data_IF_177691357792
#
_entry.id   IF_177691357792
#
_cell.length_a   1.000
_cell.length_b   1.000
_cell.length_c   1.000
_cell.angle_alpha   90.00
_cell.angle_beta   90.00
_cell.angle_gamma   90.00
#
_symmetry.space_group_name_H-M   'P 1'
#
loop_
_entity.id
_entity.type
_entity.pdbx_description
1 polymer ?
#
# COMPACT_ATOMS: atom_id res chain seq x y z
N UNK A 1 26.67 63.78 24.11
CA UNK A 1 27.00 64.24 23.00
C UNK A 1 27.84 63.05 22.19
N UNK A 2 27.99 62.04 20.90
CA UNK A 2 29.25 61.51 20.09
C UNK A 2 29.27 60.39 20.82
N UNK A 3 29.59 59.43 20.67
CA UNK A 3 29.32 59.02 19.10
C UNK A 3 29.00 57.28 19.20
N UNK A 4 28.01 56.90 18.36
CA UNK A 4 27.99 55.36 18.12
C UNK A 4 29.02 54.50 17.12
N UNK A 5 29.86 53.54 18.22
CA UNK A 5 30.42 52.80 17.53
C UNK A 5 29.22 51.45 16.63
N UNK A 6 29.75 51.80 15.52
CA UNK A 6 29.07 50.30 14.41
C UNK A 6 28.93 48.79 14.59
N UNK A 7 28.21 48.17 14.64
CA UNK A 7 28.15 47.01 14.46
C UNK A 7 27.98 46.57 12.68
N UNK A 8 29.02 46.19 11.98
CA UNK A 8 28.89 45.88 10.70
C UNK A 8 29.10 44.03 10.90
N UNK A 9 27.52 43.02 10.90
CA UNK A 9 27.77 41.42 11.29
C UNK A 9 27.30 41.04 9.68
N UNK A 10 28.44 41.24 8.94
CA UNK A 10 28.14 40.05 7.84
C UNK A 10 28.62 38.84 7.87
N UNK A 11 28.26 37.50 7.31
CA UNK A 11 26.99 37.73 6.54
C UNK A 11 26.39 36.38 6.40
N UNK A 12 25.23 35.91 6.38
CA UNK A 12 24.27 34.99 6.04
C UNK A 12 24.73 33.62 6.61
N UNK A 13 24.05 32.93 7.13
CA UNK A 13 24.18 32.00 7.57
C UNK A 13 23.32 30.66 6.09
N UNK A 14 24.46 30.10 5.22
CA UNK A 14 24.00 29.05 4.57
C UNK A 14 23.16 27.99 4.95
N UNK A 15 22.03 28.55 4.32
CA UNK A 15 20.82 27.72 4.15
C UNK A 15 20.90 26.42 3.67
N UNK A 16 21.97 25.25 4.41
CA UNK A 16 21.70 23.86 3.80
C UNK A 16 20.17 23.43 4.17
N UNK A 17 19.06 23.57 2.87
CA UNK A 17 18.29 23.08 2.22
C UNK A 17 18.53 21.59 2.83
N UNK A 18 18.32 20.66 3.93
CA UNK A 18 18.10 19.26 4.38
C UNK A 18 16.47 18.98 3.80
N UNK A 19 16.70 18.79 2.80
CA UNK A 19 15.56 18.25 2.39
C UNK A 19 14.52 17.17 3.07
N UNK A 20 13.58 17.67 3.35
CA UNK A 20 12.64 16.85 4.68
C UNK A 20 12.72 15.29 4.01
N UNK A 21 13.39 14.55 4.94
CA UNK A 21 13.28 13.45 5.00
C UNK A 21 11.76 12.81 4.80
N UNK A 22 10.90 12.17 4.59
CA UNK A 22 9.11 12.05 4.56
C UNK A 22 9.36 11.09 5.73
N UNK A 23 9.81 11.60 7.32
CA UNK A 23 9.33 11.12 8.51
C UNK A 23 7.77 10.02 8.03
N UNK A 24 7.80 8.97 7.58
CA UNK A 24 6.72 8.19 7.39
C UNK A 24 6.02 7.99 8.88
N UNK A 25 5.06 9.13 8.85
CA UNK A 25 4.75 8.71 10.59
C UNK A 25 3.71 7.47 10.49
N UNK A 26 4.13 6.75 10.52
CA UNK A 26 3.30 4.79 10.88
C UNK A 26 3.07 5.34 11.76
N UNK A 27 2.79 6.18 12.77
CA UNK A 27 2.55 5.84 14.31
C UNK A 27 1.40 5.22 14.49
N UNK A 28 1.71 4.12 14.37
CA UNK A 28 1.06 2.62 15.39
C UNK A 28 -0.30 2.60 15.01
N UNK A 29 -0.01 2.57 13.27
CA UNK A 29 -1.37 1.99 12.60
C UNK A 29 -1.21 0.02 13.06
N UNK A 30 -2.34 -0.40 13.92
CA UNK A 30 -2.78 -1.55 14.25
C UNK A 30 -2.97 -2.26 13.16
N UNK A 31 -2.81 -2.10 11.86
CA UNK A 31 -3.32 -3.17 10.90
C UNK A 31 -2.23 -4.42 10.35
N UNK A 32 -2.86 -5.34 10.37
CA UNK A 32 -2.18 -6.30 9.79
C UNK A 32 -2.64 -6.54 8.06
N UNK A 33 -1.83 -6.73 7.15
CA UNK A 33 -2.01 -7.23 5.85
C UNK A 33 -1.74 -8.93 5.96
N UNK A 34 -3.21 -9.21 5.30
CA UNK A 34 -3.08 -10.70 5.13
C UNK A 34 -3.26 -11.23 3.41
N UNK A 35 -2.53 -11.58 3.02
CA UNK A 35 -2.32 -12.89 1.73
C UNK A 35 -4.06 -14.14 1.85
N UNK A 36 -4.76 -13.48 0.55
CA UNK A 36 -5.69 -14.71 0.97
C UNK A 36 -5.81 -15.06 -0.50
N UNK A 37 -6.30 -16.15 -1.39
CA UNK A 37 -6.39 -17.67 0.35
C UNK A 37 -4.87 -18.09 0.41
N UNK A 38 -4.90 -18.13 1.79
CA UNK A 38 -3.44 -18.88 2.67
C UNK A 38 -3.58 -19.37 3.76
N UNK A 39 -2.12 -19.45 4.30
CA UNK A 39 -1.85 -19.53 5.83
C UNK A 39 -1.89 -17.75 6.19
N UNK A 40 -2.62 -17.50 6.98
CA UNK A 40 -2.68 -16.76 8.23
C UNK A 40 -1.61 -16.70 9.62
N UNK A 41 -0.41 -15.62 9.51
CA UNK A 41 0.06 -15.65 10.28
C UNK A 41 -0.17 -14.56 10.86
N UNK A 42 0.05 -14.25 12.31
CA UNK A 42 -0.28 -12.64 13.26
C UNK A 42 1.32 -12.00 13.15
N UNK A 43 1.10 -10.72 12.76
CA UNK A 43 2.59 -10.20 13.05
C UNK A 43 3.15 -10.02 14.49
N UNK A 44 2.31 -10.01 15.38
CA UNK A 44 2.60 -9.51 16.81
C UNK A 44 3.34 -11.19 17.46
N UNK A 45 2.37 -11.90 16.99
CA UNK A 45 2.91 -13.93 17.71
C UNK A 45 3.23 -14.70 16.44
N UNK A 46 3.89 -15.46 16.82
CA UNK A 46 4.15 -17.07 15.91
C UNK A 46 2.91 -17.61 16.05
N UNK A 47 1.77 -16.96 16.34
CA UNK A 47 -0.13 -17.70 15.77
C UNK A 47 -0.17 -17.36 14.60
N UNK A 48 -0.43 -18.80 14.07
CA UNK A 48 -0.60 -19.20 12.45
C UNK A 48 -1.93 -20.21 12.02
N UNK A 49 -2.89 -19.81 11.82
CA UNK A 49 -4.21 -20.52 11.34
C UNK A 49 -4.38 -20.42 9.69
N UNK A 50 -5.40 -21.43 9.42
CA UNK A 50 -6.09 -21.55 7.98
C UNK A 50 -7.37 -20.54 7.73
N UNK A 51 -7.88 -20.78 8.98
CA UNK A 51 -9.06 -20.42 9.33
C UNK A 51 -9.14 -18.80 9.50
N UNK A 52 -10.01 -18.34 8.68
CA UNK A 52 -9.74 -16.67 8.76
C UNK A 52 -10.54 -16.11 10.01
N UNK A 53 -11.78 -16.99 10.59
CA UNK A 53 -12.36 -16.57 11.60
C UNK A 53 -11.48 -16.71 13.12
N UNK A 54 -10.94 -17.61 12.91
CA UNK A 54 -9.98 -18.02 14.33
C UNK A 54 -8.63 -17.20 13.99
N UNK A 55 -8.55 -16.69 12.94
CA UNK A 55 -7.06 -16.01 13.37
C UNK A 55 -7.62 -14.39 13.26
N UNK A 56 -9.24 -13.90 12.92
CA UNK A 56 -9.55 -12.47 12.45
C UNK A 56 -10.19 -12.48 14.90
N UNK A 57 -10.38 -13.38 15.44
CA UNK A 57 -10.56 -13.35 16.75
C UNK A 57 -9.14 -13.35 17.43
N UNK A 58 -8.41 -13.92 16.91
CA UNK A 58 -6.74 -13.90 17.69
C UNK A 58 -6.06 -12.88 17.43
N UNK A 59 -6.49 -11.93 16.54
CA UNK A 59 -5.82 -10.38 16.50
C UNK A 59 -6.77 -9.37 16.98
N UNK A 60 -8.05 -9.37 17.13
CA UNK A 60 -8.92 -8.96 17.91
C UNK A 60 -8.11 -8.62 19.34
N UNK A 61 -7.93 -9.38 19.49
CA UNK A 61 -6.85 -9.66 20.87
C UNK A 61 -6.41 -8.49 21.50
N UNK A 62 -5.07 -8.41 20.05
CA UNK A 62 -4.03 -7.08 19.57
C UNK A 62 -4.43 -5.91 19.37
N UNK A 63 -6.04 -5.61 18.63
CA UNK A 63 -6.29 -4.35 18.61
C UNK A 63 -5.84 -4.83 17.10
N UNK A 64 -5.87 -5.56 16.35
CA UNK A 64 -4.87 -5.44 15.08
C UNK A 64 -6.47 -5.23 13.92
N UNK A 65 -6.69 -4.78 13.29
CA UNK A 65 -7.72 -4.36 12.13
C UNK A 65 -6.72 -5.60 10.92
N UNK A 66 -7.65 -5.91 10.17
CA UNK A 66 -7.03 -7.18 9.16
C UNK A 66 -7.89 -6.72 7.97
N UNK A 67 -6.46 -6.46 6.94
CA UNK A 67 -7.02 -6.19 5.54
C UNK A 67 -6.28 -7.37 4.33
N UNK A 68 -7.25 -7.79 3.86
CA UNK A 68 -7.37 -9.12 3.16
C UNK A 68 -6.69 -8.45 1.71
N UNK A 69 -6.16 -9.43 0.83
CA UNK A 69 -5.42 -9.23 -0.39
C UNK A 69 -5.30 -10.20 -0.90
N UNK A 70 -5.61 -9.91 -2.22
CA UNK A 70 -5.91 -10.69 -3.17
C UNK A 70 -4.66 -11.42 -3.79
N UNK A 71 -4.12 -12.62 -3.34
CA UNK A 71 -2.72 -13.16 -4.12
C UNK A 71 -2.51 -12.80 -5.26
N UNK A 72 -2.90 -12.77 -6.34
CA UNK A 72 -3.18 -12.41 -7.69
C UNK A 72 -3.04 -11.11 -8.29
N UNK A 73 -3.85 -10.50 -7.61
CA UNK A 73 -3.84 -9.01 -8.11
C UNK A 73 -3.46 -8.07 -6.94
N UNK A 74 -2.97 -8.31 -5.77
CA UNK A 74 -2.80 -7.45 -4.40
C UNK A 74 -4.00 -6.70 -4.05
N UNK A 75 -4.88 -6.59 -4.77
CA UNK A 75 -6.36 -5.81 -4.33
C UNK A 75 -6.47 -6.23 -2.76
N UNK A 76 -6.46 -4.86 -2.31
CA UNK A 76 -7.14 -4.54 -0.65
C UNK A 76 -8.39 -4.86 -0.27
N UNK A 77 -8.95 -5.64 0.43
CA UNK A 77 -10.46 -5.86 0.61
C UNK A 77 -10.75 -6.03 2.19
N UNK A 78 -11.84 -5.29 2.47
CA UNK A 78 -12.27 -5.24 4.43
C UNK A 78 -13.08 -6.21 4.78
N UNK A 79 -13.23 -7.34 3.80
CA UNK A 79 -14.06 -8.43 4.34
C UNK A 79 -13.82 -9.86 3.43
N UNK A 80 -13.34 -10.96 4.46
CA UNK A 80 -13.32 -11.89 3.61
C UNK A 80 -14.52 -12.19 2.63
N UNK A 81 -15.20 -12.17 2.72
CA UNK A 81 -16.67 -12.25 1.72
C UNK A 81 -15.95 -11.71 0.13
N UNK A 82 -16.11 -10.56 0.56
CA UNK A 82 -15.44 -10.02 -0.93
C UNK A 82 -13.65 -10.60 -1.37
N UNK A 83 -12.68 -10.59 -1.17
CA UNK A 83 -12.05 -10.74 -1.38
C UNK A 83 -11.88 -12.12 -1.78
N UNK A 84 -12.82 -13.15 -1.25
CA UNK A 84 -13.43 -14.81 -1.87
C UNK A 84 -14.03 -14.44 -2.81
N UNK A 85 -15.01 -13.76 -3.53
CA UNK A 85 -15.97 -13.90 -4.33
C UNK A 85 -15.11 -12.94 -5.35
N UNK A 86 -14.05 -12.39 -4.68
CA UNK A 86 -12.80 -11.72 -6.18
C UNK A 86 -11.98 -12.66 -6.65
N UNK A 87 -11.42 -13.15 -6.07
CA UNK A 87 -10.49 -14.27 -6.02
C UNK A 87 -10.78 -15.35 -7.35
N UNK A 88 -12.01 -15.58 -6.87
CA UNK A 88 -12.66 -16.67 -8.01
C UNK A 88 -12.57 -16.27 -9.41
N UNK A 89 -12.67 -14.89 -10.34
CA UNK A 89 -12.63 -14.17 -10.92
C UNK A 89 -11.52 -14.02 -11.46
N UNK A 90 -10.85 -13.22 -10.58
CA UNK A 90 -9.17 -12.96 -10.51
C UNK A 90 -8.07 -14.02 -10.82
N UNK A 91 -8.98 -15.11 -10.36
CA UNK A 91 -7.63 -16.56 -10.57
C UNK A 91 -8.16 -17.02 -12.43
N UNK A 92 -9.31 -16.39 -12.71
CA UNK A 92 -9.77 -17.17 -14.14
C UNK A 92 -9.10 -16.24 -15.44
N UNK A 93 -9.16 -14.97 -14.96
CA UNK A 93 -8.17 -13.99 -16.03
C UNK A 93 -6.84 -14.04 -15.54
N UNK A 94 -6.04 -14.73 -15.02
CA UNK A 94 -4.53 -14.87 -14.67
C UNK A 94 -4.44 -16.55 -15.68
N UNK A 95 -5.28 -17.40 -15.60
CA UNK A 95 -5.69 -18.06 -16.29
C UNK A 95 -5.37 -18.20 -17.87
N UNK A 96 -6.00 -16.84 -18.34
CA UNK A 96 -5.78 -16.44 -19.73
C UNK A 96 -4.76 -15.78 -20.28
N UNK A 97 -3.66 -16.23 -20.27
CA UNK A 97 -3.15 -15.18 -20.99
C UNK A 97 -3.25 -14.02 -21.65
N UNK A 98 -3.40 -13.01 -21.31
CA UNK A 98 -3.80 -11.92 -22.53
C UNK A 98 -1.97 -11.99 -23.34
N UNK A 99 -2.45 -12.35 -24.58
CA UNK A 99 -1.52 -12.35 -25.29
C UNK A 99 -1.97 -11.41 -25.98
N UNK A 100 -0.93 -9.59 -25.38
CA UNK A 100 -1.66 -8.36 -25.93
C UNK A 100 -1.02 -7.92 -27.27
N UNK A 101 -0.90 -8.51 -28.32
CA UNK A 101 -0.75 -8.57 -29.86
C UNK A 101 -1.35 -8.55 -30.94
N UNK A 102 -2.52 -7.55 -31.36
CA UNK A 102 -2.94 -7.48 -32.08
C UNK A 102 -3.22 -5.80 -32.19
N UNK A 103 -3.00 -4.84 -32.71
CA UNK A 103 -3.16 -3.30 -32.81
C UNK A 103 -4.31 -3.84 -34.10
N UNK A 104 -5.43 -3.69 -33.64
CA UNK A 104 -6.42 -3.66 -34.74
C UNK A 104 -6.45 -2.49 -35.21
N UNK A 105 -5.37 -1.93 -36.50
CA UNK A 105 -5.61 -0.59 -36.96
C UNK A 105 -7.09 -1.07 -38.32
N UNK A 106 -7.84 -0.14 -37.78
CA UNK A 106 -8.71 0.30 -39.24
C UNK A 106 -9.19 1.49 -38.98
N UNK A 107 -8.17 2.57 -39.15
CA UNK A 107 -8.51 4.15 -39.29
C UNK A 107 -9.14 3.98 -40.65
N UNK A 108 -10.42 3.93 -41.00
CA UNK A 108 -10.47 4.39 -42.02
C UNK A 108 -11.64 5.88 -41.49
N UNK A 109 -10.57 6.58 -42.49
CA UNK A 109 -10.67 7.71 -42.95
C UNK A 109 -10.85 8.05 -44.71
N UNK A 110 -11.91 8.32 -44.76
CA UNK A 110 -12.13 9.02 -46.40
C UNK A 110 -11.54 8.40 -47.25
N UNK A 111 -12.74 7.44 -48.50
CA UNK A 111 -12.83 7.91 -49.86
C UNK A 111 -13.86 7.85 -50.61
N UNK A 112 -14.50 9.06 -50.79
CA UNK A 112 -15.81 9.65 -52.20
C UNK A 112 -16.87 9.45 -51.69
#
# INVERSE_FOLDING_TARGET
MGKQSRPAQEKVSTAAASVGQARSDWGRRNHAEVLYPGLFKCTICTFTECVYSRFSNHCMKHGLHLELHCTICTKMFSSIYSVACHYSRCAKTLRIPENPEIPSGSHLNDLH
#
